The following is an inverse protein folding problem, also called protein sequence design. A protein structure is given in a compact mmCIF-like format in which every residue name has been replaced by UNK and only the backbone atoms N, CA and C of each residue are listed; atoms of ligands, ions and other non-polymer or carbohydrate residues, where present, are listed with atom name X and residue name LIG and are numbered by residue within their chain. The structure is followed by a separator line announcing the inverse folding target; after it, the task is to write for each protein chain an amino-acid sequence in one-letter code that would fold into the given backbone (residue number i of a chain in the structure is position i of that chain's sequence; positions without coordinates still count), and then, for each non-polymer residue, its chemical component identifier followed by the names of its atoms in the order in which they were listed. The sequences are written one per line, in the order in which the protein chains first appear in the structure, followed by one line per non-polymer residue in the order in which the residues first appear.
data_IF_223871480289
#
_entry.id   IF_223871480289
#
_cell.length_a   1.000
_cell.length_b   1.000
_cell.length_c   1.000
_cell.angle_alpha   90.00
_cell.angle_beta   90.00
_cell.angle_gamma   90.00
#
_symmetry.space_group_name_H-M   'P 1'
#
loop_
_entity.id
_entity.type
_entity.pdbx_description
1 polymer ?
#
# COMPACT_ATOMS: atom_id res chain seq x y z
N UNK A 1 60.73 -24.43 73.95
CA UNK A 1 59.17 -25.00 73.39
C UNK A 1 58.70 -24.38 72.35
N UNK A 2 58.74 -25.39 71.31
CA UNK A 2 58.80 -25.08 70.28
C UNK A 2 57.27 -24.83 69.08
N UNK A 3 56.49 -24.35 69.36
CA UNK A 3 55.33 -23.69 68.68
C UNK A 3 55.27 -23.50 67.15
N UNK A 4 55.07 -24.00 66.44
CA UNK A 4 55.29 -24.12 64.79
C UNK A 4 54.14 -23.89 64.26
N UNK A 5 53.33 -22.44 64.03
CA UNK A 5 52.00 -22.35 63.43
C UNK A 5 52.57 -22.71 62.17
N UNK A 6 52.00 -23.70 61.60
CA UNK A 6 52.00 -24.02 60.33
C UNK A 6 50.64 -23.48 60.10
N UNK A 7 51.23 -22.54 59.08
CA UNK A 7 49.66 -21.49 58.38
C UNK A 7 49.31 -22.26 57.22
N UNK A 8 48.36 -23.02 57.29
CA UNK A 8 47.79 -23.76 56.36
C UNK A 8 47.57 -22.48 54.82
N UNK A 9 48.04 -22.10 53.80
CA UNK A 9 47.52 -21.67 52.51
C UNK A 9 46.60 -22.46 52.25
N UNK A 10 45.59 -22.12 52.22
CA UNK A 10 44.36 -22.50 51.15
C UNK A 10 44.19 -21.84 50.00
N UNK A 11 44.66 -22.31 49.19
CA UNK A 11 44.71 -21.57 47.55
C UNK A 11 43.81 -22.08 47.20
N UNK A 12 42.43 -21.14 47.51
CA UNK A 12 41.16 -21.21 46.66
C UNK A 12 41.44 -20.86 45.27
N UNK A 13 41.82 -21.89 44.74
CA UNK A 13 41.36 -21.54 43.28
C UNK A 13 40.20 -21.60 42.83
N UNK A 14 40.27 -19.99 42.68
CA UNK A 14 38.81 -19.12 41.89
C UNK A 14 38.72 -20.10 40.72
N UNK A 15 38.12 -21.34 40.63
CA UNK A 15 37.84 -21.93 38.90
C UNK A 15 37.11 -20.51 38.64
N UNK A 16 37.54 -19.58 37.78
CA UNK A 16 36.66 -18.89 36.80
C UNK A 16 36.41 -19.78 35.82
N UNK A 17 35.32 -20.39 36.16
CA UNK A 17 34.49 -20.36 34.78
C UNK A 17 33.94 -19.80 34.23
N UNK A 18 34.79 -19.44 33.52
CA UNK A 18 34.25 -18.32 32.34
C UNK A 18 33.42 -19.18 31.46
N UNK A 19 32.07 -18.57 32.26
CA UNK A 19 30.98 -18.83 31.06
C UNK A 19 31.34 -18.16 29.90
N UNK A 20 32.10 -18.85 28.65
CA UNK A 20 31.42 -18.80 27.75
C UNK A 20 30.32 -18.63 27.57
N UNK A 21 29.25 -17.64 27.72
CA UNK A 21 28.36 -17.18 26.77
C UNK A 21 28.35 -16.94 26.01
N UNK A 22 28.56 -18.03 24.67
CA UNK A 22 28.35 -17.54 23.47
C UNK A 22 27.08 -16.80 23.32
N UNK A 23 27.71 -15.92 22.87
CA UNK A 23 26.22 -14.54 22.17
C UNK A 23 25.91 -15.07 21.05
N UNK A 24 24.69 -16.07 21.10
CA UNK A 24 23.95 -16.05 20.03
C UNK A 24 24.07 -15.59 18.90
N UNK A 25 24.44 -16.39 17.86
CA UNK A 25 24.78 -15.29 16.49
C UNK A 25 23.67 -14.88 15.98
N UNK A 26 24.13 -13.11 15.58
CA UNK A 26 22.89 -11.76 15.79
C UNK A 26 21.95 -12.92 14.50
N UNK A 27 20.46 -12.55 14.28
CA UNK A 27 19.80 -12.88 14.10
C UNK A 27 20.15 -12.49 12.09
N UNK A 28 19.96 -13.24 11.30
CA UNK A 28 20.24 -12.60 10.28
C UNK A 28 19.42 -11.74 9.74
N UNK A 29 20.36 -10.80 8.95
CA UNK A 29 19.40 -9.78 8.92
C UNK A 29 18.48 -9.85 8.04
N UNK A 30 17.66 -9.20 8.45
CA UNK A 30 15.72 -9.11 7.63
C UNK A 30 16.08 -9.09 6.10
N UNK A 31 15.21 -9.83 5.40
CA UNK A 31 15.22 -9.66 4.06
C UNK A 31 14.91 -8.35 3.92
N UNK A 32 15.55 -7.71 2.96
CA UNK A 32 15.15 -6.14 2.60
C UNK A 32 13.86 -5.94 2.05
N UNK A 33 13.61 -5.07 2.60
CA UNK A 33 11.94 -4.65 2.49
C UNK A 33 11.67 -4.99 0.84
N UNK A 34 10.69 -5.09 0.45
CA UNK A 34 10.27 -5.50 -1.07
C UNK A 34 10.12 -4.09 -1.41
N UNK A 35 10.45 -3.02 -2.39
CA UNK A 35 10.57 -1.55 -2.80
C UNK A 35 8.71 -1.82 -2.57
N UNK A 36 7.96 -0.25 -1.83
CA UNK A 36 6.84 -0.39 -2.57
C UNK A 36 6.21 -0.63 -3.66
N UNK A 37 5.30 -1.71 -3.59
CA UNK A 37 4.29 -1.96 -4.82
C UNK A 37 4.12 -0.67 -5.30
N UNK A 38 4.60 0.44 -6.39
CA UNK A 38 3.86 1.39 -7.18
C UNK A 38 2.62 0.64 -7.56
N UNK A 39 1.43 1.96 -6.92
CA UNK A 39 0.36 1.70 -7.48
C UNK A 39 0.33 2.57 -8.97
N UNK A 40 0.81 3.08 -9.49
CA UNK A 40 0.90 3.53 -11.17
C UNK A 40 1.38 2.40 -11.67
N UNK A 41 0.80 2.41 -13.27
CA UNK A 41 0.66 1.55 -14.17
C UNK A 41 -1.09 1.65 -14.67
N UNK A 42 -0.85 0.97 -16.15
CA UNK A 42 -2.31 0.76 -16.52
C UNK A 42 -3.36 -0.18 -15.95
N UNK A 43 -4.55 0.15 -15.93
CA UNK A 43 -5.83 -0.19 -15.24
C UNK A 43 -6.89 -0.85 -16.20
N UNK A 44 -7.33 -1.45 -16.01
CA UNK A 44 -8.54 -1.66 -17.50
C UNK A 44 -9.54 -2.75 -16.37
N UNK A 45 -11.23 -2.31 -16.79
CA UNK A 45 -12.36 -2.29 -15.94
C UNK A 45 -13.36 -2.30 -16.93
N UNK A 46 -14.25 -2.18 -16.19
CA UNK A 46 -15.86 -1.61 -16.74
C UNK A 46 -16.68 -1.02 -15.74
N UNK A 47 -17.79 0.37 -16.34
CA UNK A 47 -18.24 0.94 -15.45
C UNK A 47 -19.86 0.45 -15.69
N UNK A 48 -20.64 0.96 -14.56
CA UNK A 48 -21.86 0.74 -14.79
C UNK A 48 -22.90 1.83 -14.35
N UNK A 49 -23.96 1.87 -14.76
CA UNK A 49 -24.88 3.43 -14.50
C UNK A 49 -25.51 2.79 -13.68
N UNK A 50 -25.60 4.39 -12.41
CA UNK A 50 -26.39 3.83 -11.42
C UNK A 50 -27.73 5.02 -11.45
N UNK A 51 -26.98 6.31 -12.35
CA UNK A 51 -28.30 7.45 -12.34
C UNK A 51 -28.39 7.78 -13.42
N UNK A 52 -29.37 8.29 -14.28
CA UNK A 52 -29.69 8.18 -15.73
C UNK A 52 -30.35 9.26 -15.47
N UNK A 53 -30.74 10.31 -15.50
CA UNK A 53 -32.00 11.16 -15.34
C UNK A 53 -31.75 11.71 -17.04
N UNK A 54 -31.26 11.79 -17.90
CA UNK A 54 -31.19 12.42 -18.83
C UNK A 54 -30.34 11.10 -19.96
N UNK A 55 -30.81 11.63 -21.56
CA UNK A 55 -30.31 10.89 -22.58
C UNK A 55 -28.97 11.37 -22.63
N UNK A 56 -28.06 12.20 -22.37
CA UNK A 56 -27.23 12.92 -22.35
C UNK A 56 -25.72 12.07 -21.13
N UNK A 57 -26.20 11.28 -20.60
CA UNK A 57 -25.68 10.40 -19.52
C UNK A 57 -24.56 9.67 -20.52
N UNK A 58 -23.01 10.02 -19.95
CA UNK A 58 -22.49 8.89 -20.34
C UNK A 58 -22.95 7.37 -20.71
N UNK A 59 -22.26 6.54 -21.54
CA UNK A 59 -22.62 5.37 -21.55
C UNK A 59 -21.80 4.52 -20.62
N UNK A 60 -22.26 3.49 -20.31
CA UNK A 60 -21.53 2.32 -19.19
C UNK A 60 -20.20 1.47 -20.51
N UNK A 61 -19.49 1.82 -19.91
CA UNK A 61 -18.46 0.56 -20.81
C UNK A 61 -17.18 0.01 -20.70
N UNK A 62 -16.64 -0.10 -21.54
CA UNK A 62 -14.98 -0.40 -20.73
C UNK A 62 -14.32 1.22 -20.44
N UNK A 63 -13.56 0.63 -19.28
CA UNK A 63 -12.71 1.97 -18.36
C UNK A 63 -11.17 1.31 -18.18
N UNK A 64 -10.18 2.36 -19.09
CA UNK A 64 -8.97 2.67 -18.86
C UNK A 64 -8.59 3.69 -18.50
N UNK A 65 -7.62 3.08 -17.81
CA UNK A 65 -6.97 4.45 -16.80
C UNK A 65 -5.25 4.50 -16.86
N UNK A 66 -4.81 5.24 -16.96
CA UNK A 66 -3.14 5.16 -17.09
C UNK A 66 -2.83 6.22 -15.25
N UNK A 67 -2.15 5.37 -14.57
CA UNK A 67 -2.20 5.66 -12.68
C UNK A 67 -0.71 6.37 -13.31
N UNK A 68 0.05 7.75 -13.14
CA UNK A 68 1.23 8.75 -12.91
C UNK A 68 1.32 9.25 -12.16
N UNK A 69 2.14 8.55 -11.03
CA UNK A 69 2.39 9.56 -9.47
C UNK A 69 1.06 9.99 -8.88
N UNK A 70 0.47 8.59 -8.71
CA UNK A 70 -0.85 8.26 -7.79
C UNK A 70 -2.15 9.57 -8.36
N UNK A 71 -2.20 9.90 -9.51
CA UNK A 71 -3.12 10.63 -10.39
C UNK A 71 -3.44 9.65 -11.60
N UNK A 72 -4.58 10.23 -12.14
CA UNK A 72 -5.45 9.65 -13.37
C UNK A 72 -6.43 10.41 -13.79
N UNK A 73 -6.94 10.32 -15.00
CA UNK A 73 -8.02 10.60 -15.59
C UNK A 73 -8.96 10.09 -15.81
N UNK A 74 -10.38 9.92 -15.68
CA UNK A 74 -10.72 9.36 -15.53
C UNK A 74 -12.28 10.13 -16.70
N UNK A 75 -11.97 9.12 -17.92
CA UNK A 75 -13.18 9.75 -19.08
C UNK A 75 -14.39 10.07 -18.89
N UNK A 76 -14.98 10.88 -18.14
CA UNK A 76 -16.66 11.40 -18.41
C UNK A 76 -17.25 10.62 -19.86
N UNK A 77 -17.21 11.87 -20.62
CA UNK A 77 -17.67 11.57 -22.15
C UNK A 77 -16.03 11.92 -23.39
N UNK A 78 -16.81 11.99 -24.55
CA UNK A 78 -15.69 12.14 -25.65
C UNK A 78 -15.03 13.46 -25.34
N UNK A 79 -15.22 14.65 -25.05
CA UNK A 79 -14.73 15.85 -24.12
C UNK A 79 -14.38 16.58 -23.17
N UNK A 80 -15.02 15.13 -21.94
CA UNK A 80 -14.59 15.77 -21.11
C UNK A 80 -14.12 14.70 -20.07
N UNK A 81 -12.95 15.26 -19.42
CA UNK A 81 -11.53 14.61 -18.15
C UNK A 81 -11.99 14.85 -17.20
N UNK A 82 -12.12 13.41 -15.93
CA UNK A 82 -12.27 14.07 -14.85
C UNK A 82 -10.61 13.64 -13.78
N UNK A 83 -9.54 14.87 -13.62
CA UNK A 83 -8.62 14.61 -12.89
C UNK A 83 -8.84 14.06 -11.15
N UNK A 84 -8.38 13.06 -11.15
CA UNK A 84 -8.45 12.12 -9.89
C UNK A 84 -6.96 11.63 -9.22
N UNK A 85 -7.06 11.93 -8.21
CA UNK A 85 -5.84 11.53 -7.27
C UNK A 85 -6.29 10.57 -5.64
N UNK A 86 -5.24 9.62 -6.07
CA UNK A 86 -4.81 8.59 -5.07
C UNK A 86 -4.27 8.81 -3.86
N UNK A 87 -4.82 8.74 -2.72
CA UNK A 87 -3.91 9.52 -1.10
C UNK A 87 -3.41 8.39 -0.94
N UNK A 88 -2.46 8.12 0.05
CA UNK A 88 -1.82 7.14 0.67
C UNK A 88 -2.57 6.36 1.54
N UNK A 89 -3.86 6.35 1.85
CA UNK A 89 -4.76 5.75 2.82
C UNK A 89 -5.37 5.03 1.39
N UNK A 90 -5.76 5.00 0.34
CA UNK A 90 -6.00 4.20 -0.75
C UNK A 90 -7.78 5.01 -1.09
N UNK A 91 -7.63 6.50 -0.07
CA UNK A 91 -8.70 7.30 -0.86
C UNK A 91 -8.68 8.22 -2.15
N UNK A 92 -9.39 7.95 -2.99
CA UNK A 92 -9.37 8.22 -4.21
C UNK A 92 -10.87 9.78 -4.61
N UNK A 93 -9.98 10.51 -5.05
CA UNK A 93 -10.92 12.01 -5.00
C UNK A 93 -10.41 12.67 -6.44
N UNK A 94 -11.26 13.01 -6.92
CA UNK A 94 -11.12 13.74 -8.45
C UNK A 94 -12.51 14.83 -8.35
N UNK A 95 -12.33 15.91 -9.69
CA UNK A 95 -13.01 16.77 -9.64
C UNK A 95 -12.83 17.11 -11.43
N UNK A 96 -13.95 17.35 -11.89
CA UNK A 96 -13.80 18.29 -13.12
C UNK A 96 -15.20 19.30 -13.47
N UNK A 97 -15.37 20.40 -13.52
CA UNK A 97 -16.66 21.03 -13.42
C UNK A 97 -17.88 21.13 -12.60
N UNK A 98 -18.95 20.17 -12.73
CA UNK A 98 -19.84 19.94 -11.74
C UNK A 98 -20.14 18.14 -11.58
N UNK A 99 -19.06 17.67 -12.25
CA UNK A 99 -18.71 16.24 -11.92
C UNK A 99 -17.69 16.45 -10.75
N UNK A 100 -17.95 14.72 -10.13
CA UNK A 100 -17.65 14.56 -9.08
C UNK A 100 -16.95 12.98 -9.07
N UNK A 101 -15.90 13.08 -8.52
CA UNK A 101 -15.26 11.16 -8.34
C UNK A 101 -14.57 11.35 -7.28
N UNK A 102 -15.48 9.84 -6.69
CA UNK A 102 -15.42 9.89 -5.17
C UNK A 102 -14.69 7.68 -5.17
N UNK A 103 -13.66 7.67 -4.62
CA UNK A 103 -13.80 5.42 -4.78
C UNK A 103 -12.56 5.45 -3.69
N UNK A 104 -12.08 4.09 -3.89
CA UNK A 104 -11.05 3.81 -3.43
C UNK A 104 -9.74 2.99 -4.01
N UNK A 105 -8.63 2.87 -3.73
CA UNK A 105 -7.96 1.79 -4.28
C UNK A 105 -7.11 1.06 -2.77
N UNK A 106 -7.31 -0.25 -3.34
CA UNK A 106 -6.71 -1.35 -2.65
C UNK A 106 -6.41 -2.31 -3.50
N UNK A 107 -4.90 -2.25 -3.08
CA UNK A 107 -4.20 -3.81 -4.27
C UNK A 107 -4.17 -3.35 -5.58
N UNK A 108 -4.41 -4.19 -6.32
CA UNK A 108 -4.12 -3.97 -7.95
C UNK A 108 -5.80 -3.77 -8.49
N UNK A 109 -6.74 -2.89 -7.23
CA UNK A 109 -7.98 -2.20 -7.70
C UNK A 109 -8.01 -0.86 -7.71
N UNK A 110 -9.04 -0.35 -8.02
CA UNK A 110 -9.67 1.05 -8.23
C UNK A 110 -11.15 1.02 -8.42
N UNK A 111 -12.18 1.01 -7.62
CA UNK A 111 -13.25 1.28 -7.90
C UNK A 111 -13.63 2.65 -6.99
N UNK A 112 -15.03 3.37 -7.87
CA UNK A 112 -15.45 5.15 -7.49
C UNK A 112 -16.69 4.93 -8.23
N UNK A 113 -17.41 5.71 -7.88
CA UNK A 113 -18.48 6.48 -8.21
C UNK A 113 -17.81 7.68 -8.99
N UNK A 114 -18.63 7.88 -9.91
CA UNK A 114 -18.55 9.70 -10.91
C UNK A 114 -20.12 10.35 -10.82
N UNK A 115 -20.43 11.60 -10.68
CA UNK A 115 -21.57 12.05 -10.49
C UNK A 115 -21.66 12.96 -11.12
N UNK A 116 -22.50 13.71 -11.89
CA UNK A 116 -22.62 15.14 -11.72
C UNK A 116 -24.02 15.77 -10.89
N UNK A 117 -24.35 14.94 -10.35
CA UNK A 117 -26.28 15.15 -9.33
C UNK A 117 -27.04 14.20 -10.53
N UNK A 118 -26.58 13.89 -11.79
CA UNK A 118 -27.82 14.20 -12.52
C UNK A 118 -27.56 12.43 -13.77
N UNK A 119 -26.18 12.27 -13.92
CA UNK A 119 -25.66 11.46 -14.48
C UNK A 119 -24.67 10.62 -13.34
N UNK A 120 -24.70 9.27 -13.02
CA UNK A 120 -23.96 8.21 -12.39
C UNK A 120 -23.53 7.31 -12.85
N UNK A 121 -21.78 6.97 -12.90
CA UNK A 121 -20.77 5.54 -13.23
C UNK A 121 -20.35 4.96 -12.24
N UNK A 122 -20.57 4.14 -11.60
CA UNK A 122 -19.92 3.28 -10.74
C UNK A 122 -18.70 2.50 -11.70
N UNK A 123 -17.45 2.73 -11.50
CA UNK A 123 -16.18 2.05 -12.48
C UNK A 123 -15.54 0.94 -11.21
N UNK A 124 -15.09 -0.11 -11.78
CA UNK A 124 -14.21 -0.83 -11.20
C UNK A 124 -13.35 -1.46 -11.96
N UNK A 125 -12.09 -0.54 -11.77
CA UNK A 125 -10.74 -1.26 -12.46
C UNK A 125 -9.95 -2.00 -11.88
N UNK A 126 -8.59 -3.06 -12.78
CA UNK A 126 -7.76 -3.82 -12.22
C UNK A 126 -6.42 -3.62 -12.60
N UNK A 127 -5.64 -3.80 -12.06
CA UNK A 127 -3.70 -3.62 -12.58
C UNK A 127 -3.41 -4.33 -13.80
N UNK A 128 -3.81 -4.12 -15.02
CA UNK A 128 -3.07 -4.76 -15.92
C UNK A 128 -2.14 -5.23 -15.55
N UNK A 129 -1.60 -6.72 -16.03
CA UNK A 129 -0.20 -7.48 -15.53
C UNK A 129 -0.26 -8.00 -14.09
N UNK A 130 -0.92 -7.53 -13.15
CA UNK A 130 -1.05 -8.23 -12.27
C UNK A 130 -1.65 -9.25 -12.67
N UNK A 131 -0.68 -10.61 -12.14
CA UNK A 131 -1.21 -11.81 -12.28
C UNK A 131 -1.01 -12.68 -11.36
#
# INVERSE_FOLDING_TARGET
MMNTVRAGLLAVLCGIAAACKATPPPPPPAPPPKPPETIDGAYRGTSTRFEAQSRACPHPGLVRLQVIDSRFQFRWDANTWVDAAIAPDGTVTGSAESITLVGKQAGARIEGDVTNGTCGLHFTVTKAGAG
#
